data_IF_756121289532
#
_entry.id   IF_756121289532
#
_cell.length_a   1.000
_cell.length_b   1.000
_cell.length_c   1.000
_cell.angle_alpha   90.00
_cell.angle_beta   90.00
_cell.angle_gamma   90.00
#
_symmetry.space_group_name_H-M   'P 1'
#
loop_
_entity.id
_entity.type
_entity.pdbx_description
1 polymer ?
#
# COMPACT_ATOMS: atom_id res chain seq x y z
N UNK A 1 11.55 13.74 -11.95
CA UNK A 1 11.30 12.82 -10.78
C UNK A 1 12.66 12.33 -10.62
N UNK A 2 13.02 12.07 -9.20
CA UNK A 2 14.07 11.13 -8.51
C UNK A 2 13.32 9.91 -8.93
N UNK A 3 14.61 9.31 -9.62
CA UNK A 3 14.16 7.39 -10.05
C UNK A 3 15.11 6.97 -9.10
N UNK A 4 14.77 5.37 -8.85
CA UNK A 4 15.07 4.27 -7.76
C UNK A 4 15.36 3.06 -8.99
N UNK A 5 16.30 2.74 -8.27
CA UNK A 5 16.50 0.95 -9.19
C UNK A 5 15.87 0.21 -8.23
N UNK A 6 15.22 -1.25 -9.36
CA UNK A 6 14.48 -2.18 -8.48
C UNK A 6 15.29 -3.24 -8.76
N UNK A 7 15.62 -3.78 -8.24
CA UNK A 7 16.10 -5.16 -8.48
C UNK A 7 14.70 -6.65 -9.24
N UNK A 8 14.58 -6.98 -10.27
CA UNK A 8 14.31 -7.94 -10.38
C UNK A 8 14.45 -9.26 -10.95
N UNK A 9 14.23 -10.32 -10.58
CA UNK A 9 14.71 -11.50 -11.42
C UNK A 9 14.60 -11.50 -13.10
N UNK A 10 15.71 -11.81 -13.47
CA UNK A 10 15.86 -11.45 -15.46
C UNK A 10 14.64 -12.30 -15.87
N UNK A 11 14.28 -13.40 -15.83
CA UNK A 11 12.78 -13.93 -15.69
C UNK A 11 11.92 -13.59 -15.85
N UNK A 12 11.16 -12.74 -15.22
CA UNK A 12 10.23 -11.51 -15.06
C UNK A 12 9.95 -10.95 -15.67
N UNK A 13 11.32 -9.66 -15.67
CA UNK A 13 11.70 -9.02 -16.52
C UNK A 13 11.61 -9.57 -18.35
N UNK A 14 12.60 -10.49 -18.86
CA UNK A 14 12.58 -10.61 -20.29
C UNK A 14 10.53 -11.23 -20.10
N UNK A 15 9.67 -11.94 -19.19
CA UNK A 15 8.27 -12.21 -20.02
C UNK A 15 7.93 -10.58 -19.75
N UNK A 16 7.92 -9.47 -19.16
CA UNK A 16 7.49 -8.42 -18.86
C UNK A 16 8.04 -7.47 -20.67
N UNK A 17 9.21 -7.94 -20.91
CA UNK A 17 9.35 -7.24 -22.39
C UNK A 17 9.17 -7.94 -23.26
N UNK A 18 8.66 -9.17 -23.27
CA UNK A 18 7.90 -9.69 -24.36
C UNK A 18 6.33 -8.80 -24.66
N UNK A 19 5.58 -8.86 -23.37
CA UNK A 19 4.47 -8.43 -22.99
C UNK A 19 4.07 -7.04 -23.29
N UNK A 20 5.37 -6.32 -22.91
CA UNK A 20 5.39 -4.77 -23.41
C UNK A 20 5.45 -4.62 -25.35
N UNK A 21 6.19 -5.41 -25.75
CA UNK A 21 6.51 -5.50 -27.15
C UNK A 21 5.44 -6.01 -28.06
N UNK A 22 4.75 -6.94 -27.64
CA UNK A 22 3.18 -7.74 -27.69
C UNK A 22 1.89 -5.92 -28.21
N UNK A 23 2.36 -5.52 -26.62
CA UNK A 23 1.01 -4.29 -26.54
C UNK A 23 1.25 -3.28 -26.82
N UNK A 24 2.99 -2.99 -28.19
CA UNK A 24 3.69 -1.74 -28.43
C UNK A 24 3.74 -0.71 -26.88
N UNK A 25 3.46 -1.10 -26.05
CA UNK A 25 4.11 -0.38 -24.74
C UNK A 25 5.21 -0.17 -23.77
N UNK A 26 5.86 0.83 -23.54
CA UNK A 26 6.74 1.25 -22.56
C UNK A 26 6.76 0.30 -21.34
N UNK A 27 7.83 -0.58 -21.16
CA UNK A 27 8.11 -1.19 -19.88
C UNK A 27 7.87 -0.02 -18.50
N UNK A 28 8.33 1.07 -18.82
CA UNK A 28 8.11 1.98 -17.36
C UNK A 28 6.73 2.52 -17.44
N UNK A 29 5.94 2.60 -18.55
CA UNK A 29 4.60 2.78 -18.03
C UNK A 29 3.81 2.12 -17.52
N UNK A 30 4.11 0.55 -18.11
CA UNK A 30 3.22 -0.54 -17.61
C UNK A 30 3.14 -0.97 -15.87
N UNK A 31 4.86 -0.53 -15.71
CA UNK A 31 5.28 -0.63 -14.61
C UNK A 31 4.34 0.55 -13.36
N UNK A 32 4.43 1.67 -14.05
CA UNK A 32 4.29 2.93 -13.37
C UNK A 32 2.56 2.84 -12.83
N UNK A 33 1.96 2.34 -13.89
CA UNK A 33 0.46 2.14 -14.02
C UNK A 33 0.41 0.81 -12.53
N UNK A 34 1.11 0.10 -12.92
CA UNK A 34 0.99 -1.40 -11.69
C UNK A 34 1.12 -0.69 -10.28
N UNK A 35 2.22 0.05 -9.80
CA UNK A 35 2.47 1.08 -9.36
C UNK A 35 1.30 1.77 -8.69
N UNK A 36 0.95 2.41 -9.63
CA UNK A 36 -0.27 3.63 -9.07
C UNK A 36 -1.69 2.81 -8.04
N UNK A 37 -1.84 1.80 -9.06
CA UNK A 37 -3.25 1.08 -9.49
C UNK A 37 -2.90 -0.18 -7.83
N UNK A 38 -1.75 -0.13 -7.53
CA UNK A 38 -1.14 -0.73 -5.97
C UNK A 38 -1.34 0.14 -5.33
N UNK A 39 -0.92 1.01 -5.01
CA UNK A 39 -0.89 2.16 -4.40
C UNK A 39 -2.25 2.92 -3.85
N UNK A 40 -2.84 2.85 -5.07
CA UNK A 40 -4.34 3.27 -4.95
C UNK A 40 -5.17 2.21 -4.06
N UNK A 41 -5.27 1.30 -4.45
CA UNK A 41 -6.14 -0.05 -3.90
C UNK A 41 -5.44 0.22 -2.11
N UNK A 42 -4.27 0.29 -1.94
CA UNK A 42 -3.97 0.06 -0.60
C UNK A 42 -4.07 1.81 -0.03
N UNK A 43 -4.62 2.62 -0.58
CA UNK A 43 -4.46 4.00 0.03
C UNK A 43 -5.39 4.37 1.23
N UNK A 44 -6.29 3.52 1.09
CA UNK A 44 -6.92 3.13 2.61
C UNK A 44 -6.56 2.71 3.68
N UNK A 45 -5.67 1.22 3.39
CA UNK A 45 -4.65 0.86 4.30
C UNK A 45 -3.36 1.55 4.59
N UNK A 46 -2.90 2.34 3.27
CA UNK A 46 -1.79 3.29 3.76
C UNK A 46 -2.16 4.62 4.72
N UNK A 47 -3.64 5.37 4.70
CA UNK A 47 -3.92 6.46 5.29
C UNK A 47 -4.16 5.63 6.57
N UNK A 48 -4.44 4.59 6.76
CA UNK A 48 -4.64 3.61 7.98
C UNK A 48 -3.35 3.29 8.76
N UNK A 49 -2.28 3.37 8.20
CA UNK A 49 -1.05 2.34 8.60
C UNK A 49 -0.19 4.03 8.89
N UNK A 50 0.02 4.81 7.81
CA UNK A 50 0.77 6.49 8.02
C UNK A 50 0.04 7.09 9.30
N UNK A 51 -0.70 6.95 10.10
CA UNK A 51 -1.04 7.48 11.44
C UNK A 51 -0.49 6.33 12.60
N UNK A 52 1.15 6.89 13.11
CA UNK A 52 1.26 5.96 14.58
C UNK A 52 0.56 6.01 15.61
N UNK A 53 -0.28 6.95 15.40
CA UNK A 53 -1.51 7.09 17.03
C UNK A 53 -2.63 6.01 16.36
N UNK A 54 -3.15 6.16 15.01
CA UNK A 54 -4.51 4.81 14.52
C UNK A 54 -3.87 3.40 14.51
N UNK A 55 -2.26 3.34 14.20
CA UNK A 55 -2.19 1.55 14.47
C UNK A 55 -2.25 0.85 15.63
N UNK A 56 -1.99 1.36 16.83
CA UNK A 56 -2.03 1.24 18.25
C UNK A 56 -3.83 0.87 18.23
N UNK A 57 -4.53 1.87 18.12
CA UNK A 57 -5.78 2.24 18.18
C UNK A 57 -6.65 0.51 17.78
N UNK A 58 -6.28 0.32 16.60
CA UNK A 58 -6.67 -0.59 15.64
C UNK A 58 -6.53 -2.04 16.14
N UNK A 59 -5.30 -1.84 16.42
CA UNK A 59 -4.65 -2.93 17.07
C UNK A 59 -5.54 -3.89 18.44
N UNK A 60 -5.77 -2.24 19.41
CA UNK A 60 -6.37 -2.67 20.29
C UNK A 60 -7.58 -3.12 20.39
N UNK A 61 -8.46 -2.52 19.04
CA UNK A 61 -10.05 -2.95 18.32
C UNK A 61 -9.61 -4.37 18.25
N UNK A 62 -9.43 -4.54 17.46
CA UNK A 62 -8.71 -6.12 16.95
C UNK A 62 -8.99 -6.65 18.09
N UNK A 63 -7.78 -6.49 19.14
CA UNK A 63 -7.74 -7.70 20.14
C UNK A 63 -8.74 -7.26 21.15
N UNK A 64 -9.78 -6.64 21.13
CA UNK A 64 -10.97 -5.86 21.71
C UNK A 64 -12.40 -7.46 21.34
N UNK A 65 -12.45 -7.00 20.09
CA UNK A 65 -13.33 -7.73 18.84
C UNK A 65 -12.83 -9.00 18.85
N UNK A 66 -11.83 -9.59 19.07
CA UNK A 66 -11.52 -10.97 19.47
C UNK A 66 -11.93 -11.65 21.19
N UNK A 67 -11.61 -10.78 22.07
CA UNK A 67 -12.27 -11.11 23.11
C UNK A 67 -13.59 -11.16 23.60
N UNK A 68 -14.49 -10.59 22.39
CA UNK A 68 -15.93 -10.38 22.12
C UNK A 68 -16.56 -8.32 22.76
N UNK A 69 -15.51 -8.19 22.68
CA UNK A 69 -15.76 -6.46 23.53
C UNK A 69 -15.78 -5.35 22.52
N UNK A 70 -16.52 -4.63 22.94
CA UNK A 70 -16.14 -3.42 22.41
C UNK A 70 -15.93 -1.91 22.70
N UNK A 71 -14.57 -1.79 22.35
CA UNK A 71 -13.86 -0.49 22.65
C UNK A 71 -15.09 0.87 22.50
N UNK A 72 -14.86 1.70 23.04
CA UNK A 72 -15.78 2.83 22.91
C UNK A 72 -14.58 3.90 22.53
N UNK A 73 -14.41 4.98 21.48
CA UNK A 73 -13.64 5.60 21.08
C UNK A 73 -13.97 6.78 21.82
N UNK A 74 -12.70 7.43 22.39
CA UNK A 74 -12.92 8.59 23.19
C UNK A 74 -11.66 9.75 22.30
N UNK A 75 -12.39 10.27 21.23
CA UNK A 75 -11.22 11.70 20.77
C UNK A 75 -10.84 12.43 21.87
N UNK A 76 -9.51 11.93 22.01
CA UNK A 76 -8.58 12.61 22.44
C UNK A 76 -8.18 14.00 21.76
N UNK A 77 -8.78 15.41 21.74
CA UNK A 77 -8.42 16.42 21.24
C UNK A 77 -7.05 16.66 21.58
N UNK A 78 -6.09 16.34 20.67
CA UNK A 78 -4.86 17.03 20.89
C UNK A 78 -4.86 18.77 20.91
N UNK A 79 -4.72 18.65 22.01
CA UNK A 79 -4.39 20.12 22.89
C UNK A 79 -3.08 20.70 22.90
N UNK A 80 -2.90 22.13 22.93
CA UNK A 80 -1.66 23.16 22.52
C UNK A 80 -0.80 22.48 21.57
#
# INVERSE_FOLDING_TARGET
MLTTTVRIPTDKKDLLKIIASVEKRDIKDILTELIDEYLERHRETLEILSRPDRRSSIKEGLNAANKGDTIKWRDKKAGK
#
